data_IF_413498140245
#
_entry.id   IF_413498140245
#
_cell.length_a   1.000
_cell.length_b   1.000
_cell.length_c   1.000
_cell.angle_alpha   90.00
_cell.angle_beta   90.00
_cell.angle_gamma   90.00
#
_symmetry.space_group_name_H-M   'P 1'
#
loop_
_entity.id
_entity.type
_entity.pdbx_description
1 polymer ?
#
# COMPACT_ATOMS: atom_id res chain seq x y z
N UNK A 1 -12.44 2.35 6.04
CA UNK A 1 -11.26 2.18 5.85
C UNK A 1 -10.07 3.26 5.50
N UNK A 2 -9.90 4.45 6.04
CA UNK A 2 -9.00 5.17 5.96
C UNK A 2 -8.10 5.06 7.41
N UNK A 3 -9.01 5.21 8.24
CA UNK A 3 -8.80 4.61 10.15
C UNK A 3 -8.05 3.21 9.90
N UNK A 4 -8.54 2.44 9.82
CA UNK A 4 -8.03 1.18 9.43
C UNK A 4 -6.55 0.96 8.99
N UNK A 5 -6.20 1.65 7.79
CA UNK A 5 -5.06 2.03 6.79
C UNK A 5 -3.72 2.75 8.36
N UNK A 6 -4.69 3.93 8.82
CA UNK A 6 -3.90 4.45 9.80
C UNK A 6 -3.30 3.72 10.73
N UNK A 7 -4.33 3.11 11.66
CA UNK A 7 -4.20 1.88 12.64
C UNK A 7 -2.95 0.74 12.04
N UNK A 8 -3.44 -0.28 11.58
CA UNK A 8 -2.33 -0.67 10.52
C UNK A 8 -0.86 -0.36 10.62
N UNK A 9 -0.72 0.57 9.96
CA UNK A 9 0.32 1.70 9.35
C UNK A 9 1.27 1.94 10.66
N UNK A 10 0.14 2.08 12.05
CA UNK A 10 1.04 2.64 13.16
C UNK A 10 1.30 1.49 14.51
N UNK A 11 0.28 0.12 14.29
CA UNK A 11 0.48 -1.18 14.75
C UNK A 11 1.80 -1.69 15.21
N UNK A 12 2.70 -1.78 14.03
CA UNK A 12 3.78 -2.25 13.82
C UNK A 12 4.56 -1.17 12.48
N UNK A 13 5.66 -1.14 13.57
CA UNK A 13 6.66 0.08 12.81
C UNK A 13 8.13 -0.32 12.70
N UNK A 14 8.56 -0.92 12.12
CA UNK A 14 10.38 -1.07 12.18
C UNK A 14 10.74 -0.31 11.45
N UNK A 15 12.07 0.35 12.29
CA UNK A 15 12.22 1.07 11.42
C UNK A 15 13.44 1.03 10.00
N UNK A 16 13.63 1.53 9.42
CA UNK A 16 14.33 1.62 8.05
C UNK A 16 15.47 2.07 8.10
N UNK A 17 16.60 1.84 7.48
CA UNK A 17 17.80 2.57 7.45
C UNK A 17 18.03 3.80 6.92
N UNK A 18 17.34 4.34 5.97
CA UNK A 18 17.00 5.46 5.36
C UNK A 18 15.87 6.81 6.44
N UNK A 19 15.58 6.49 7.85
CA UNK A 19 14.59 7.50 8.37
C UNK A 19 13.44 6.91 8.08
N UNK A 20 13.04 6.19 7.53
CA UNK A 20 11.56 5.39 6.85
C UNK A 20 11.65 4.81 7.78
N UNK A 21 10.21 3.63 7.67
CA UNK A 21 10.11 2.35 8.62
C UNK A 21 9.08 1.58 7.87
N UNK A 22 9.21 0.61 8.29
CA UNK A 22 8.33 -0.72 7.62
C UNK A 22 6.98 -0.78 8.39
N UNK A 23 5.98 -1.27 7.67
CA UNK A 23 5.02 -1.29 8.21
C UNK A 23 4.16 -2.47 7.50
N UNK A 24 2.67 -2.74 8.67
CA UNK A 24 2.11 -4.05 7.31
C UNK A 24 0.56 -2.92 6.92
N UNK A 25 0.73 -1.56 6.87
CA UNK A 25 -0.40 -0.98 6.35
C UNK A 25 -1.37 -1.46 5.14
N UNK A 26 0.13 -1.70 4.18
CA UNK A 26 -0.25 -2.37 2.82
C UNK A 26 -1.30 -3.14 2.64
N UNK A 27 -1.41 -4.35 3.11
CA UNK A 27 -2.58 -4.74 3.31
C UNK A 27 -4.20 -4.31 3.26
N UNK A 28 -3.86 -3.06 3.77
CA UNK A 28 -5.40 -2.53 4.08
C UNK A 28 -5.35 -1.66 2.84
N UNK A 29 -4.07 -1.20 2.28
CA UNK A 29 -3.94 -0.44 0.78
C UNK A 29 -4.71 -1.00 0.15
N UNK A 30 -3.99 -2.60 -0.23
CA UNK A 30 -4.73 -3.38 -0.91
C UNK A 30 -6.43 -3.83 -0.94
N UNK A 31 -7.01 -3.43 0.35
CA UNK A 31 -8.38 -4.06 0.19
C UNK A 31 -8.68 -2.83 -0.08
N UNK A 32 -8.51 -1.38 0.18
CA UNK A 32 -8.95 0.02 -0.30
C UNK A 32 -8.96 0.14 -2.06
N UNK A 33 -8.29 -0.57 -2.66
CA UNK A 33 -8.42 -0.86 -4.42
C UNK A 33 -8.92 -1.93 -4.75
N UNK A 34 -9.24 -2.83 -3.79
CA UNK A 34 -10.35 -3.93 -3.74
C UNK A 34 -12.12 -4.16 -3.81
N UNK A 35 -11.79 -2.90 -2.49
CA UNK A 35 -13.73 -3.42 -2.24
C UNK A 35 -14.04 -1.65 -2.06
N UNK A 36 -13.45 -0.49 -2.93
CA UNK A 36 -14.12 0.68 -2.92
C UNK A 36 -13.68 1.00 -4.50
N UNK A 37 -14.46 1.65 -4.91
CA UNK A 37 -14.61 2.55 -6.18
C UNK A 37 -13.71 3.39 -6.04
N UNK A 38 -12.82 3.69 -7.28
CA UNK A 38 -11.26 4.09 -7.30
C UNK A 38 -10.75 5.47 -6.88
N UNK A 39 -11.59 6.46 -6.79
CA UNK A 39 -11.46 7.44 -6.27
C UNK A 39 -11.73 7.46 -4.62
N UNK A 40 -12.30 6.60 -3.98
CA UNK A 40 -12.63 6.35 -2.18
C UNK A 40 -11.18 5.74 -1.86
N UNK A 41 -10.82 4.64 -3.11
CA UNK A 41 -10.22 4.00 -2.40
C UNK A 41 -8.23 4.71 -2.27
N UNK A 42 -7.95 5.72 -3.42
CA UNK A 42 -6.81 6.23 -3.40
C UNK A 42 -7.17 7.23 -2.41
N UNK A 43 -8.53 8.10 -2.12
CA UNK A 43 -8.23 8.97 -0.84
C UNK A 43 -8.20 8.06 0.37
N UNK A 44 -8.99 7.22 0.37
CA UNK A 44 -8.63 6.17 2.03
C UNK A 44 -7.40 5.55 2.48
N UNK A 45 -6.60 5.25 1.13
CA UNK A 45 -5.06 4.22 1.01
C UNK A 45 -4.04 5.99 1.28
N UNK A 46 -4.39 6.96 0.73
CA UNK A 46 -3.84 7.72 0.77
C UNK A 46 -3.56 8.72 1.62
N UNK A 47 -4.71 9.13 2.69
CA UNK A 47 -4.95 9.73 4.05
C UNK A 47 -5.14 9.07 4.71
N UNK A 48 -5.33 7.91 4.77
CA UNK A 48 -4.79 6.61 6.40
C UNK A 48 -3.14 6.87 6.20
N UNK A 49 -2.79 6.54 4.76
CA UNK A 49 -1.09 6.27 5.14
C UNK A 49 -0.20 7.82 5.61
N UNK A 50 -1.14 8.51 5.44
CA UNK A 50 -0.04 10.36 5.27
C UNK A 50 -0.44 10.42 6.47
N UNK A 51 -1.74 10.24 7.71
CA UNK A 51 -2.23 10.73 8.42
C UNK A 51 -1.50 9.89 9.88
N UNK A 52 -0.64 8.39 9.52
CA UNK A 52 -0.08 7.30 10.11
C UNK A 52 1.18 8.46 9.83
N UNK A 53 1.98 8.82 9.33
CA UNK A 53 3.27 9.54 8.72
C UNK A 53 3.12 11.06 10.06
N UNK A 54 2.35 11.51 9.25
CA UNK A 54 2.04 13.15 10.71
C UNK A 54 1.72 12.39 12.07
N UNK A 55 1.41 11.53 12.36
CA UNK A 55 1.46 11.15 13.90
C UNK A 55 2.57 10.38 14.28
N UNK A 56 3.48 9.66 13.48
CA UNK A 56 4.32 8.97 13.76
C UNK A 56 5.70 9.91 13.11
N UNK A 57 5.66 11.59 13.24
CA UNK A 57 6.33 12.30 12.93
C UNK A 57 7.49 12.39 12.04
N UNK A 58 7.13 11.58 10.82
CA UNK A 58 7.51 11.93 9.35
C UNK A 58 6.55 12.72 8.32
N UNK A 59 6.54 13.84 8.68
CA UNK A 59 5.58 15.29 8.21
C UNK A 59 6.24 15.19 7.00
N UNK A 60 7.51 14.97 6.41
CA UNK A 60 8.15 14.96 5.16
C UNK A 60 7.84 14.47 4.45
N UNK A 61 7.23 12.95 4.72
CA UNK A 61 6.86 11.76 4.02
C UNK A 61 5.59 11.89 3.19
N UNK A 62 4.72 12.75 4.39
CA UNK A 62 3.34 12.59 4.35
C UNK A 62 2.66 12.56 2.94
N UNK A 63 3.22 13.87 2.68
CA UNK A 63 2.68 14.22 0.89
C UNK A 63 3.08 13.11 -0.29
N UNK A 64 4.38 12.70 -0.15
CA UNK A 64 4.50 11.52 -0.98
C UNK A 64 4.13 10.49 -1.04
N UNK A 65 3.74 9.79 0.37
CA UNK A 65 3.15 8.50 1.06
C UNK A 65 1.88 8.28 0.70
N UNK A 66 1.09 9.92 0.69
CA UNK A 66 -0.35 10.04 0.58
C UNK A 66 -0.65 9.60 -1.61
N UNK A 67 0.40 10.37 -1.98
CA UNK A 67 0.40 9.96 -4.02
C UNK A 67 0.49 7.80 -3.80
N UNK A 68 1.42 8.14 -2.76
CA UNK A 68 2.31 6.46 -3.47
C UNK A 68 1.03 5.80 -2.99
N UNK A 69 0.76 5.59 -1.78
CA UNK A 69 -0.17 4.50 -1.06
C UNK A 69 -1.81 4.79 -1.53
N UNK A 70 -2.33 5.90 -2.46
CA UNK A 70 -3.57 6.19 -3.37
C UNK A 70 -3.11 5.58 -4.55
N UNK A 71 -1.64 5.42 -5.35
CA UNK A 71 -1.74 4.88 -6.31
C UNK A 71 -1.67 3.55 -6.11
N UNK A 72 -0.69 3.22 -5.59
CA UNK A 72 -1.56 1.30 -5.03
C UNK A 72 -2.69 1.29 -4.72
N UNK A 73 -3.69 1.56 -4.39
CA UNK A 73 -4.79 1.31 -4.52
C UNK A 73 -5.78 1.33 -5.96
N UNK A 74 -5.34 2.09 -6.61
CA UNK A 74 -5.94 2.58 -8.10
C UNK A 74 -5.38 1.45 -9.03
N UNK A 75 -4.20 1.06 -8.78
CA UNK A 75 -3.34 0.28 -9.57
C UNK A 75 -3.67 -1.49 -8.86
N UNK A 76 -3.96 -1.32 -8.05
CA UNK A 76 -4.88 -2.43 -6.94
C UNK A 76 -6.51 -2.71 -7.95
N UNK A 77 -7.30 -1.65 -7.53
CA UNK A 77 -8.39 -2.06 -8.66
C UNK A 77 -8.61 -1.83 -9.94
N UNK A 78 -7.86 -1.33 -11.07
CA UNK A 78 -7.63 -1.31 -12.24
C UNK A 78 -7.14 -2.85 -12.23
N UNK A 79 -6.06 -3.19 -12.06
CA UNK A 79 -6.14 -4.45 -12.51
C UNK A 79 -7.04 -5.78 -12.05
N UNK A 80 -7.56 -5.45 -10.86
CA UNK A 80 -8.55 -6.52 -10.71
C UNK A 80 -9.75 -6.39 -11.67
N UNK A 81 -10.14 -5.09 -12.18
CA UNK A 81 -11.31 -4.33 -12.84
C UNK A 81 -11.15 -5.23 -14.31
N UNK A 82 -9.66 -5.19 -14.56
CA UNK A 82 -8.96 -5.52 -16.09
C UNK A 82 -9.34 -6.90 -15.99
N UNK A 83 -8.66 -7.73 -15.29
CA UNK A 83 -7.72 -8.96 -15.55
C UNK A 83 -9.15 -10.08 -14.66
N UNK A 84 -9.77 -9.62 -13.97
CA UNK A 84 -10.76 -10.82 -12.94
C UNK A 84 -11.60 -11.75 -13.88
N UNK A 85 -11.93 -11.08 -15.13
CA UNK A 85 -13.07 -12.17 -16.06
C UNK A 85 -12.21 -12.57 -16.80
N UNK A 86 -10.84 -12.70 -17.23
CA UNK A 86 -9.65 -13.27 -18.25
C UNK A 86 -9.12 -14.40 -17.30
N UNK A 87 -8.75 -14.10 -15.97
CA UNK A 87 -7.37 -14.65 -15.37
C UNK A 87 -8.01 -15.13 -14.07
N UNK A 88 -9.35 -14.89 -13.36
CA UNK A 88 -9.74 -15.23 -12.66
C UNK A 88 -9.61 -14.38 -11.13
N UNK A 89 -10.36 -14.28 -10.13
CA UNK A 89 -10.87 -13.39 -9.48
C UNK A 89 -9.13 -12.74 -8.22
N UNK A 90 -8.63 -14.34 -7.69
CA UNK A 90 -7.68 -14.53 -7.19
C UNK A 90 -6.01 -14.48 -8.12
N UNK A 91 -6.21 -14.49 -9.19
CA UNK A 91 -4.75 -13.97 -9.95
C UNK A 91 -5.00 -12.98 -10.36
N UNK A 92 -6.10 -12.05 -10.49
CA UNK A 92 -5.90 -11.08 -10.66
C UNK A 92 -5.41 -9.85 -9.52
N UNK A 93 -6.15 -10.05 -8.30
CA UNK A 93 -5.88 -9.90 -7.44
C UNK A 93 -4.26 -9.69 -6.96
N UNK A 94 -3.72 -10.98 -6.90
CA UNK A 94 -2.17 -11.17 -7.25
C UNK A 94 -1.54 -10.33 -7.35
N UNK A 95 -1.47 -10.22 -9.17
CA UNK A 95 -1.00 -9.58 -9.83
C UNK A 95 -1.35 -8.07 -9.63
N UNK A 96 -2.49 -7.52 -9.35
CA UNK A 96 -2.76 -6.20 -9.15
C UNK A 96 -1.97 -5.77 -7.95
N UNK A 97 -1.60 -6.45 -6.45
CA UNK A 97 -1.33 -6.18 -5.72
C UNK A 97 0.65 -6.40 -6.04
N UNK A 98 1.24 -7.23 -6.89
CA UNK A 98 2.42 -7.54 -7.20
C UNK A 98 2.76 -5.91 -7.64
N UNK A 99 1.90 -5.20 -8.47
CA UNK A 99 1.87 -4.52 -9.60
C UNK A 99 2.12 -2.84 -8.67
N UNK A 100 1.45 -2.84 -7.38
CA UNK A 100 0.98 -2.21 -6.23
C UNK A 100 2.57 -1.67 -5.41
N UNK A 101 2.42 -3.08 -5.56
CA UNK A 101 3.88 -2.76 -4.70
C UNK A 101 5.15 -2.92 -5.35
N UNK A 102 5.84 -2.75 -6.58
CA UNK A 102 6.58 -2.35 -7.23
C UNK A 102 6.84 -1.13 -7.36
N UNK A 103 5.26 -0.74 -7.65
CA UNK A 103 4.80 0.97 -8.24
C UNK A 103 5.24 1.76 -6.61
N UNK A 104 5.18 1.17 -5.49
CA UNK A 104 5.41 1.57 -4.08
C UNK A 104 6.77 1.61 -3.55
N UNK A 105 7.51 0.59 -3.99
CA UNK A 105 9.11 0.28 -3.78
C UNK A 105 9.75 1.66 -4.95
N UNK A 106 9.60 1.44 -6.34
CA UNK A 106 9.93 2.76 -6.66
C UNK A 106 9.37 4.06 -6.51
N UNK A 107 8.49 4.58 -5.84
CA UNK A 107 7.82 5.79 -5.46
C UNK A 107 8.81 6.33 -4.51
N UNK A 108 9.06 5.22 -3.57
CA UNK A 108 9.86 5.47 -2.22
C UNK A 108 11.15 5.67 -2.59
N UNK A 109 11.32 5.12 -3.81
CA UNK A 109 12.71 5.22 -4.43
C UNK A 109 13.18 6.20 -4.89
N UNK A 110 12.48 6.52 -5.69
CA UNK A 110 12.73 8.51 -6.41
C UNK A 110 12.26 9.26 -5.26
N UNK A 111 11.35 9.20 -4.51
CA UNK A 111 11.51 10.16 -3.39
C UNK A 111 12.57 10.40 -2.61
N UNK A 112 13.24 9.53 -2.17
CA UNK A 112 13.95 9.30 -1.29
C UNK A 112 15.40 9.81 -2.18
N UNK A 113 15.40 9.41 -3.28
CA UNK A 113 16.51 9.70 -4.04
C UNK A 113 16.58 11.20 -4.37
N UNK A 114 15.49 11.90 -4.21
CA UNK A 114 15.00 13.33 -4.47
C UNK A 114 15.40 13.88 -3.02
N UNK A 115 15.34 13.80 -1.95
CA UNK A 115 15.72 13.88 -0.36
C UNK A 115 16.99 13.89 -0.07
N UNK A 116 17.66 12.58 -0.72
CA UNK A 116 19.01 12.09 0.16
C UNK A 116 19.80 11.32 -0.83
N UNK A 117 19.44 11.38 -2.24
CA UNK A 117 20.39 10.83 -3.33
C UNK A 117 19.95 9.90 -3.47
N UNK A 118 20.21 9.14 -4.79
CA UNK A 118 20.05 7.95 -5.64
C UNK A 118 20.46 6.66 -5.00
N UNK A 119 21.64 6.94 -4.40
CA UNK A 119 22.58 5.76 -3.95
C UNK A 119 22.48 5.36 -2.38
N UNK A 120 22.19 6.63 -1.95
CA UNK A 120 21.87 6.08 -0.23
C UNK A 120 19.92 5.55 -0.46
N UNK A 121 19.33 5.61 -1.24
CA UNK A 121 17.79 5.56 -1.32
C UNK A 121 17.93 4.08 -1.73
N UNK A 122 18.48 3.37 -2.62
CA UNK A 122 19.14 2.22 -2.85
C UNK A 122 19.01 1.37 -2.03
N UNK A 123 19.61 1.71 -0.68
CA UNK A 123 19.58 0.71 0.44
C UNK A 123 18.22 0.44 1.25
N UNK A 124 17.67 1.73 0.82
CA UNK A 124 15.65 0.81 1.58
C UNK A 124 14.95 0.25 0.73
N UNK A 125 15.49 -0.43 -0.74
CA UNK A 125 15.06 -1.02 -1.61
C UNK A 125 14.41 -2.56 -1.42
N UNK A 126 15.17 -3.18 -0.61
CA UNK A 126 14.89 -4.49 -0.20
C UNK A 126 14.20 -4.24 0.87
N UNK A 127 14.34 -3.44 2.29
CA UNK A 127 13.10 -3.33 3.08
C UNK A 127 11.83 -2.84 2.99
N UNK A 128 11.55 -2.46 2.06
CA UNK A 128 9.90 -1.94 0.76
C UNK A 128 9.99 -3.13 0.00
N UNK A 129 10.55 -3.89 -0.22
CA UNK A 129 10.26 -5.06 -0.83
C UNK A 129 9.95 -5.76 -0.01
N UNK A 130 10.66 -6.02 1.21
CA UNK A 130 9.91 -6.94 2.07
C UNK A 130 8.69 -6.76 2.68
N UNK A 131 8.48 -5.27 3.03
CA UNK A 131 6.75 -4.73 3.44
C UNK A 131 6.06 -5.04 2.50
N UNK A 132 6.40 -4.98 1.08
CA UNK A 132 5.69 -4.80 0.12
C UNK A 132 5.12 -6.76 -0.25
N UNK A 133 6.03 -7.20 0.19
CA UNK A 133 5.82 -9.09 0.42
C UNK A 133 4.44 -9.58 0.90
N UNK A 134 5.18 -8.99 2.68
CA UNK A 134 4.16 -8.84 3.38
C UNK A 134 3.00 -8.10 3.22
N UNK A 135 2.69 -7.20 2.76
CA UNK A 135 1.24 -6.26 2.74
C UNK A 135 0.62 -6.90 1.32
N UNK A 136 1.15 -7.80 0.53
CA UNK A 136 0.91 -8.69 -0.26
C UNK A 136 0.14 -9.81 0.53
N UNK A 137 0.48 -11.19 0.88
CA UNK A 137 0.42 -11.69 1.69
C UNK A 137 -0.98 -11.76 2.55
N UNK A 138 -0.74 -10.51 3.79
CA UNK A 138 -1.84 -10.31 4.57
C UNK A 138 -3.10 -9.92 3.75
N UNK A 139 -2.96 -8.86 2.69
CA UNK A 139 -4.10 -8.43 1.90
C UNK A 139 -4.62 -9.46 0.90
N UNK A 140 -4.35 -10.63 1.06
CA UNK A 140 -4.62 -11.64 0.06
C UNK A 140 -5.60 -12.99 0.95
N UNK A 141 -4.97 -13.05 2.31
CA UNK A 141 -5.54 -13.21 3.09
C UNK A 141 -6.77 -12.17 4.23
N UNK A 142 -7.01 -11.36 4.17
CA UNK A 142 -8.00 -10.22 4.58
C UNK A 142 -9.11 -10.51 3.47
N UNK A 143 -8.53 -10.31 2.35
CA UNK A 143 -9.90 -10.47 1.15
C UNK A 143 -10.24 -11.45 1.20
N UNK A 144 -9.82 -12.87 0.92
CA UNK A 144 -10.78 -13.77 1.18
C UNK A 144 -11.12 -13.88 2.86
N UNK A 145 -10.73 -13.44 3.98
CA UNK A 145 -11.73 -13.37 4.99
C UNK A 145 -13.13 -12.61 4.79
N UNK A 146 -12.74 -11.56 4.55
CA UNK A 146 -14.10 -10.76 3.90
C UNK A 146 -15.11 -11.19 2.97
N UNK A 147 -14.50 -12.12 2.10
CA UNK A 147 -15.63 -12.69 1.24
C UNK A 147 -16.43 -13.19 2.05
N UNK A 148 -15.78 -14.41 2.58
CA UNK A 148 -16.10 -15.72 3.43
C UNK A 148 -16.88 -14.96 4.71
N UNK A 149 -16.77 -13.60 4.93
CA UNK A 149 -17.71 -13.15 6.21
C UNK A 149 -19.02 -12.24 5.60
N UNK A 150 -19.20 -12.22 4.12
CA UNK A 150 -20.29 -11.61 3.11
C UNK A 150 -20.09 -10.11 3.07
N UNK A 151 -18.76 -9.87 3.69
CA UNK A 151 -18.99 -8.09 4.55
C UNK A 151 -18.88 -7.30 3.10
N UNK A 152 -19.80 -6.81 1.94
CA UNK A 152 -19.87 -6.27 0.81
C UNK A 152 -19.76 -5.09 1.24
N UNK A 153 -18.52 -4.10 1.11
CA UNK A 153 -19.11 -2.45 0.80
C UNK A 153 -19.72 -1.78 0.24
N UNK A 154 -21.23 -2.32 0.36
CA UNK A 154 -21.65 -1.79 -0.76
C UNK A 154 -21.36 0.26 -1.36
#
# INVERSE_FOLDING_TARGET
MAAMVCVATMIIKIPSPMKGYLNIGDCIVLLCGWLLAPGYGFVAAGLGSALADIFSGYFTYAPATFLIKGSMALIAFACFKLMNKRIGKLTSQIVGAVLAEIAMVLGYFVFEGFMYGFIPSAVNIPANAVQGAVGLILGIILVKAFERLKITLE
#
